data_IF_051353132083
#
_entry.id   IF_051353132083
#
_cell.length_a   1.000
_cell.length_b   1.000
_cell.length_c   1.000
_cell.angle_alpha   90.00
_cell.angle_beta   90.00
_cell.angle_gamma   90.00
#
_symmetry.space_group_name_H-M   'P 1'
#
loop_
_entity.id
_entity.type
_entity.pdbx_description
1 polymer ?
#
# COMPACT_ATOMS: atom_id res chain seq x y z
N UNK A 1 -2.31 -2.82 29.45
CA UNK A 1 -2.83 -4.22 29.46
C UNK A 1 -2.26 -4.28 28.16
N UNK A 2 -1.40 -5.48 28.61
CA UNK A 2 -0.60 -5.70 27.41
C UNK A 2 -1.00 -6.91 26.48
N UNK A 3 -0.98 -6.83 24.78
CA UNK A 3 -2.17 -7.24 23.72
C UNK A 3 -1.10 -8.13 23.30
N UNK A 4 -1.45 -9.80 23.81
CA UNK A 4 -0.42 -11.21 23.02
C UNK A 4 -1.10 -11.16 21.31
N UNK A 5 -0.36 -9.85 21.05
CA UNK A 5 -0.18 -10.83 19.14
C UNK A 5 1.15 -11.38 19.54
N UNK A 6 0.53 -13.15 19.49
CA UNK A 6 1.84 -14.12 19.40
C UNK A 6 1.57 -14.80 17.90
N UNK A 7 0.49 -14.45 16.95
CA UNK A 7 0.68 -15.01 15.63
C UNK A 7 1.21 -13.86 14.62
N UNK A 8 0.78 -12.66 14.51
CA UNK A 8 1.31 -11.82 13.78
C UNK A 8 2.88 -11.74 13.75
N UNK A 9 3.40 -11.51 14.89
CA UNK A 9 4.57 -11.29 14.93
C UNK A 9 5.72 -12.70 14.36
N UNK A 10 5.15 -14.29 14.40
CA UNK A 10 5.80 -15.35 14.00
C UNK A 10 5.65 -15.42 12.86
N UNK A 11 4.22 -14.92 11.97
CA UNK A 11 4.13 -14.87 10.72
C UNK A 11 5.33 -13.49 9.95
N UNK A 12 5.26 -12.55 11.05
CA UNK A 12 5.72 -11.63 10.32
C UNK A 12 7.70 -11.45 10.52
N UNK A 13 8.26 -12.25 11.35
CA UNK A 13 9.62 -13.06 11.71
C UNK A 13 9.75 -13.39 10.59
N UNK A 14 8.91 -15.03 10.19
CA UNK A 14 9.00 -15.71 8.73
C UNK A 14 8.99 -14.96 7.74
N UNK A 15 8.11 -14.25 7.72
CA UNK A 15 7.96 -13.13 6.05
C UNK A 15 9.53 -12.27 6.56
N UNK A 16 9.83 -11.74 7.29
CA UNK A 16 11.12 -10.83 7.54
C UNK A 16 12.73 -12.10 7.26
N UNK A 17 12.45 -13.57 7.82
CA UNK A 17 13.53 -14.46 7.08
C UNK A 17 13.53 -14.95 5.72
N UNK A 18 12.34 -15.25 4.88
CA UNK A 18 11.89 -15.66 3.69
C UNK A 18 11.81 -14.36 2.71
N UNK A 19 12.17 -13.12 3.17
CA UNK A 19 12.67 -11.90 2.37
C UNK A 19 13.48 -11.34 2.61
N UNK A 20 14.76 -12.39 3.28
CA UNK A 20 15.91 -11.54 3.58
C UNK A 20 16.94 -12.97 4.17
N UNK A 21 16.71 -13.98 2.70
CA UNK A 21 18.19 -15.12 2.33
C UNK A 21 19.41 -14.48 2.22
N UNK A 22 20.14 -13.35 2.58
CA UNK A 22 20.90 -13.04 2.31
C UNK A 22 21.12 -12.44 4.04
N UNK A 23 22.11 -13.27 5.12
CA UNK A 23 23.34 -13.10 5.60
C UNK A 23 23.84 -11.70 5.83
N UNK A 24 23.37 -10.79 5.78
CA UNK A 24 24.22 -9.19 6.21
C UNK A 24 23.71 -8.69 6.63
N UNK A 25 23.56 -8.76 7.81
CA UNK A 25 22.99 -7.56 8.58
C UNK A 25 23.91 -5.84 8.65
N UNK A 26 23.65 -4.75 7.97
CA UNK A 26 23.82 -3.40 7.55
C UNK A 26 23.79 -2.64 9.11
N UNK A 27 24.75 -2.34 9.95
CA UNK A 27 25.54 -1.91 11.06
C UNK A 27 25.41 -0.46 10.65
N UNK A 28 24.61 0.55 10.82
CA UNK A 28 25.08 1.74 11.50
C UNK A 28 24.91 2.41 12.79
N UNK A 29 25.49 2.88 13.23
CA UNK A 29 25.38 3.40 14.69
C UNK A 29 25.29 4.55 14.17
N UNK A 30 24.40 5.54 15.05
CA UNK A 30 24.98 6.07 16.72
C UNK A 30 23.64 6.21 17.85
N UNK A 31 23.94 6.00 18.90
CA UNK A 31 23.02 6.40 20.14
C UNK A 31 21.74 5.80 20.44
N UNK A 32 22.26 4.58 21.46
CA UNK A 32 21.51 5.00 22.51
C UNK A 32 19.66 3.76 22.11
N UNK A 33 19.94 2.49 22.43
CA UNK A 33 18.73 1.97 22.33
C UNK A 33 17.69 1.57 20.84
N UNK A 34 18.44 1.43 19.72
CA UNK A 34 17.92 1.05 18.67
C UNK A 34 17.77 0.04 17.79
N UNK A 35 16.66 -0.50 17.88
CA UNK A 35 16.50 -1.69 16.82
C UNK A 35 17.21 -1.97 15.85
N UNK A 36 18.25 -3.09 15.10
CA UNK A 36 18.86 -2.92 13.81
C UNK A 36 17.83 -2.96 12.64
N UNK A 37 18.00 -2.20 11.92
CA UNK A 37 17.27 -1.85 10.76
C UNK A 37 17.13 -3.20 9.69
N UNK A 38 15.88 -3.87 9.58
CA UNK A 38 15.84 -5.39 9.29
C UNK A 38 15.97 -5.49 7.85
N UNK A 39 16.09 -4.59 7.05
CA UNK A 39 16.00 -4.19 5.62
C UNK A 39 16.61 -2.46 5.01
N UNK A 40 17.40 -1.89 4.44
CA UNK A 40 17.61 -0.37 4.25
C UNK A 40 16.51 0.79 4.34
N UNK A 41 15.53 -0.05 3.00
CA UNK A 41 14.71 1.45 2.94
C UNK A 41 12.97 0.33 2.87
N UNK A 42 12.12 0.67 2.54
CA UNK A 42 11.00 0.60 2.54
C UNK A 42 10.39 1.67 1.54
N UNK A 43 10.26 1.46 0.11
CA UNK A 43 9.59 2.51 -0.75
C UNK A 43 7.58 1.92 -0.75
N UNK A 44 7.00 3.12 -0.51
CA UNK A 44 5.18 2.90 -0.76
C UNK A 44 4.56 3.11 -1.84
N UNK A 45 4.09 2.43 -2.35
CA UNK A 45 2.90 3.25 -3.30
C UNK A 45 1.79 2.56 -3.20
N UNK A 46 0.30 3.85 -3.22
CA UNK A 46 -0.90 3.25 -3.22
C UNK A 46 -2.01 4.08 -3.18
N UNK A 47 -3.24 3.94 -2.58
CA UNK A 47 -4.20 5.14 -2.26
C UNK A 47 -4.01 5.55 -0.63
N UNK A 48 -5.76 5.69 -0.48
CA UNK A 48 -5.56 6.60 1.06
C UNK A 48 -5.45 5.67 2.08
N UNK A 49 -5.43 4.52 1.91
CA UNK A 49 -5.59 3.78 2.95
C UNK A 49 -3.38 3.28 3.32
N UNK A 50 -3.24 4.03 2.87
CA UNK A 50 -1.07 3.99 3.28
C UNK A 50 -1.01 4.98 2.87
N UNK A 51 -1.66 6.68 2.66
CA UNK A 51 -1.00 7.47 2.11
C UNK A 51 -0.62 8.35 3.54
N UNK A 52 0.38 9.21 3.49
CA UNK A 52 0.56 9.75 5.00
C UNK A 52 0.60 11.62 4.55
N UNK A 53 0.03 11.73 3.80
CA UNK A 53 -0.06 12.99 3.68
C UNK A 53 0.08 14.14 1.94
N UNK A 54 0.21 13.36 1.15
CA UNK A 54 1.08 13.74 -0.39
C UNK A 54 -0.67 14.04 -1.34
N UNK A 55 -1.76 14.27 -0.53
CA UNK A 55 -2.72 15.25 -0.76
C UNK A 55 -3.02 16.18 -0.11
N UNK A 56 -2.28 17.02 0.59
CA UNK A 56 -2.15 18.08 1.67
C UNK A 56 -2.27 19.52 0.94
N UNK A 57 -1.38 19.16 -0.27
CA UNK A 57 -0.66 20.35 -0.97
C UNK A 57 -1.47 20.56 -2.58
N UNK A 58 -2.29 19.18 -2.64
CA UNK A 58 -2.57 19.01 -3.93
C UNK A 58 -4.31 19.58 -3.64
N UNK A 59 -4.96 20.33 -4.79
CA UNK A 59 -6.02 20.79 -5.59
C UNK A 59 -7.36 19.62 -5.00
N UNK A 60 -7.20 19.13 -4.32
CA UNK A 60 -7.92 17.72 -3.64
C UNK A 60 -9.38 17.56 -3.10
N UNK A 61 -10.55 17.05 -3.10
CA UNK A 61 -11.23 16.77 -2.45
C UNK A 61 -10.81 15.35 -1.39
N UNK A 62 -9.91 14.73 -1.63
CA UNK A 62 -9.79 13.38 -0.98
C UNK A 62 -8.90 13.95 -0.27
N UNK A 63 -8.55 14.67 1.14
CA UNK A 63 -7.98 15.30 2.22
C UNK A 63 -8.35 15.02 3.10
N UNK A 64 -7.26 13.95 3.92
CA UNK A 64 -7.00 13.54 5.57
C UNK A 64 -6.60 14.91 6.90
N UNK A 65 -6.08 15.96 6.41
CA UNK A 65 -5.28 16.86 7.65
C UNK A 65 -5.96 17.44 8.45
N UNK A 66 -7.23 17.42 8.43
CA UNK A 66 -8.25 17.80 9.60
C UNK A 66 -8.63 16.57 10.65
N UNK A 67 -9.06 16.88 12.14
CA UNK A 67 -10.11 16.19 12.54
C UNK A 67 -11.13 15.58 12.22
N UNK A 68 -11.58 14.81 12.54
CA UNK A 68 -10.71 13.38 13.51
C UNK A 68 -9.29 12.78 13.21
N UNK A 69 -8.87 12.96 11.85
CA UNK A 69 -7.90 12.40 11.19
C UNK A 69 -6.62 12.24 12.36
N UNK A 70 -6.05 11.20 12.81
CA UNK A 70 -4.73 11.74 13.61
C UNK A 70 -4.76 12.15 14.93
N UNK A 71 -5.85 11.62 15.61
CA UNK A 71 -6.55 12.39 17.00
C UNK A 71 -5.84 11.04 17.70
N UNK A 72 -5.24 9.82 17.63
CA UNK A 72 -4.30 9.13 18.19
C UNK A 72 -2.64 9.11 17.34
N UNK A 73 -2.78 10.09 16.58
CA UNK A 73 -1.23 10.64 15.86
C UNK A 73 -0.52 11.86 16.64
N UNK A 74 0.83 10.77 17.17
CA UNK A 74 1.24 11.87 18.00
C UNK A 74 2.12 12.64 17.22
N UNK A 75 1.00 14.12 17.46
CA UNK A 75 1.14 15.36 16.10
C UNK A 75 0.43 15.84 15.06
N UNK A 76 -0.89 15.54 15.71
CA UNK A 76 -1.81 15.31 14.93
C UNK A 76 -2.62 15.25 13.33
N UNK A 77 -3.42 16.15 12.73
CA UNK A 77 -3.47 15.65 11.54
C UNK A 77 -2.33 15.92 10.45
N UNK A 78 -2.04 14.13 9.80
CA UNK A 78 -0.87 14.44 9.12
C UNK A 78 -1.35 14.43 7.66
N UNK A 79 -2.64 13.60 7.58
CA UNK A 79 -3.06 13.36 6.01
C UNK A 79 -3.12 11.75 5.82
N UNK A 80 -2.91 10.99 6.81
CA UNK A 80 -3.31 9.08 7.37
C UNK A 80 -4.91 9.80 7.03
N UNK A 81 -5.16 8.83 6.46
CA UNK A 81 -6.93 8.67 6.77
C UNK A 81 -7.41 7.14 7.10
N UNK A 82 -6.70 7.59 8.60
CA UNK A 82 -6.67 7.10 10.20
C UNK A 82 -6.60 8.05 11.32
N UNK A 83 -7.33 7.49 12.20
CA UNK A 83 -6.42 8.36 13.30
C UNK A 83 -5.37 8.42 14.01
N UNK A 84 -4.83 7.16 13.65
CA UNK A 84 -3.10 7.11 13.74
C UNK A 84 -2.54 6.17 12.76
N UNK A 85 -1.69 5.62 12.98
CA UNK A 85 -0.74 4.81 12.09
C UNK A 85 -1.37 4.35 10.96
N UNK A 86 -1.04 3.94 10.03
CA UNK A 86 -1.72 2.98 9.19
C UNK A 86 -0.55 1.84 8.85
N UNK A 87 -1.31 1.05 8.15
CA UNK A 87 -0.95 -0.47 8.12
C UNK A 87 0.93 -0.40 7.84
N UNK A 88 1.30 0.89 6.58
CA UNK A 88 2.58 0.50 6.31
C UNK A 88 3.60 1.20 7.34
N UNK A 89 3.14 2.01 8.35
CA UNK A 89 3.81 2.87 9.27
C UNK A 89 4.08 1.67 10.69
N UNK A 90 3.16 0.93 10.34
CA UNK A 90 3.28 -0.56 12.02
C UNK A 90 4.24 -1.32 11.11
N UNK A 91 4.10 -1.71 9.76
CA UNK A 91 5.65 -1.86 8.81
C UNK A 91 6.39 -1.66 9.00
N UNK A 92 6.49 -0.23 8.90
CA UNK A 92 8.04 0.40 8.97
C UNK A 92 8.81 0.00 10.50
N UNK A 93 7.93 0.42 11.73
CA UNK A 93 8.60 0.29 13.17
C UNK A 93 9.06 -1.25 13.19
N UNK A 94 8.32 -2.22 12.60
CA UNK A 94 8.27 -3.61 12.69
C UNK A 94 9.69 -4.00 12.15
N UNK A 95 10.27 -3.27 11.17
CA UNK A 95 11.33 -3.59 10.49
C UNK A 95 12.62 -2.47 10.86
N UNK A 96 12.17 -1.85 11.89
CA UNK A 96 13.18 -0.73 12.67
C UNK A 96 13.18 0.47 11.87
N UNK A 97 12.64 0.68 10.75
CA UNK A 97 12.76 1.47 9.91
C UNK A 97 11.93 3.33 10.90
N UNK A 98 12.71 4.11 10.47
CA UNK A 98 12.08 5.73 10.40
C UNK A 98 10.47 5.43 10.36
N UNK A 99 9.28 6.40 10.74
CA UNK A 99 8.04 6.50 9.62
C UNK A 99 8.56 7.49 8.29
N UNK A 100 8.08 7.10 7.24
CA UNK A 100 8.41 7.72 6.10
C UNK A 100 7.57 8.53 5.77
N UNK A 101 8.56 9.46 5.42
CA UNK A 101 7.83 10.98 4.95
C UNK A 101 7.22 11.14 3.55
N UNK A 102 5.89 11.78 3.69
CA UNK A 102 5.36 11.91 2.16
C UNK A 102 6.42 12.19 1.16
N UNK A 103 6.38 12.40 -0.03
CA UNK A 103 7.14 12.46 -1.34
C UNK A 103 7.59 14.11 -1.31
N UNK A 104 6.47 14.61 -1.03
CA UNK A 104 6.86 16.47 -1.13
C UNK A 104 7.13 17.09 0.20
N UNK A 105 7.62 16.34 1.22
CA UNK A 105 8.19 16.50 2.17
C UNK A 105 9.42 15.90 2.78
N UNK A 106 9.66 15.11 1.79
CA UNK A 106 10.93 14.29 1.55
C UNK A 106 12.37 15.19 2.27
N UNK A 107 13.18 15.44 3.18
CA UNK A 107 14.49 15.75 3.00
C UNK A 107 15.60 14.30 2.64
N UNK A 108 16.65 14.82 2.05
CA UNK A 108 17.40 13.94 0.75
C UNK A 108 18.06 12.88 1.91
N UNK A 109 18.38 13.11 3.37
CA UNK A 109 18.79 12.17 4.19
C UNK A 109 17.60 11.35 4.83
N UNK A 110 16.22 11.27 4.46
CA UNK A 110 15.05 10.30 5.12
C UNK A 110 15.03 9.85 3.43
N UNK A 111 14.90 10.24 2.41
CA UNK A 111 14.66 9.45 1.67
C UNK A 111 15.95 8.50 1.20
N UNK A 112 16.85 7.92 2.32
CA UNK A 112 17.93 6.67 2.02
C UNK A 112 16.94 5.75 3.01
N UNK A 113 16.08 5.98 3.87
CA UNK A 113 15.50 4.95 4.82
C UNK A 113 13.83 4.69 3.54
N UNK A 114 13.85 5.52 3.04
CA UNK A 114 12.31 5.03 2.27
C UNK A 114 11.14 6.47 2.07
N UNK A 115 10.42 6.54 0.74
CA UNK A 115 9.53 7.58 0.56
C UNK A 115 8.35 6.67 0.71
N UNK A 116 7.49 7.48 1.21
CA UNK A 116 5.94 7.12 0.64
C UNK A 116 5.42 7.97 -0.21
N UNK A 117 5.15 7.17 -1.33
CA UNK A 117 4.76 7.73 -2.91
C UNK A 117 2.81 7.98 -2.96
N UNK A 118 2.56 7.13 -1.59
CA UNK A 118 0.77 7.03 -2.00
C UNK A 118 0.21 8.26 -1.74
N UNK A 119 -1.10 7.99 -2.81
CA UNK A 119 -1.90 9.68 -3.02
C UNK A 119 -3.52 8.82 -3.04
N UNK A 120 -4.45 9.66 -2.00
CA UNK A 120 -5.12 8.93 -2.10
C UNK A 120 -6.47 9.25 -3.27
N UNK A 121 -7.19 8.46 -3.60
CA UNK A 121 -8.28 8.27 -4.34
C UNK A 121 -6.71 7.80 -5.71
N UNK A 122 -6.14 7.57 -5.71
CA UNK A 122 -5.28 7.30 -6.42
C UNK A 122 -5.76 5.65 -7.42
N UNK A 123 -5.96 5.23 -8.21
CA UNK A 123 -5.80 4.02 -8.69
C UNK A 123 -4.53 3.00 -9.82
N UNK A 124 -4.62 2.01 -10.44
CA UNK A 124 -3.82 1.05 -11.19
C UNK A 124 -4.07 2.29 -12.18
N UNK A 125 -5.46 2.51 -12.91
CA UNK A 125 -5.45 3.04 -14.27
C UNK A 125 -5.20 4.76 -13.87
N UNK A 126 -4.79 5.81 -14.84
CA UNK A 126 -4.39 6.97 -14.32
C UNK A 126 -6.16 7.96 -14.63
N UNK A 127 -6.91 7.06 -15.06
CA UNK A 127 -8.47 7.87 -14.92
C UNK A 127 -9.09 7.87 -13.46
N UNK A 128 -8.62 6.83 -12.70
CA UNK A 128 -9.63 6.07 -11.39
C UNK A 128 -9.33 7.58 -10.73
N UNK A 129 -10.11 7.92 -9.82
CA UNK A 129 -10.65 8.64 -8.97
C UNK A 129 -10.43 10.78 -9.84
N UNK A 130 -10.57 10.76 -10.81
CA UNK A 130 -10.55 11.71 -10.92
C UNK A 130 -11.77 12.72 -10.29
N UNK A 131 -12.66 12.08 -10.10
CA UNK A 131 -13.82 12.74 -9.06
C UNK A 131 -13.34 13.69 -7.88
N UNK A 132 -12.10 13.22 -7.34
CA UNK A 132 -11.63 14.06 -6.30
C UNK A 132 -10.72 15.22 -6.73
N UNK A 133 -10.69 15.76 -8.10
CA UNK A 133 -9.59 16.24 -8.61
C UNK A 133 -8.75 16.31 -8.65
N UNK A 134 -7.30 16.63 -7.81
CA UNK A 134 -6.20 16.49 -7.26
C UNK A 134 -5.91 14.96 -6.83
N UNK A 135 -5.13 14.29 -7.58
CA UNK A 135 -4.62 13.01 -6.85
C UNK A 135 -3.34 12.82 -7.78
N UNK A 136 -2.40 11.63 -7.05
CA UNK A 136 -1.15 11.27 -8.16
C UNK A 136 -1.29 9.62 -8.58
N UNK A 137 -1.60 9.47 -9.83
CA UNK A 137 -2.12 7.97 -9.88
C UNK A 137 -0.85 7.08 -10.24
N UNK A 138 -0.64 5.94 -9.95
CA UNK A 138 0.27 5.01 -9.71
C UNK A 138 1.49 5.28 -10.63
N UNK A 139 1.56 5.26 -12.49
CA UNK A 139 2.17 5.97 -12.94
C UNK A 139 3.26 7.16 -12.50
N UNK A 140 2.73 7.96 -11.71
CA UNK A 140 3.08 9.32 -11.71
C UNK A 140 3.56 9.18 -9.98
N UNK A 141 2.82 8.23 -9.20
CA UNK A 141 3.86 7.56 -7.95
C UNK A 141 5.24 7.22 -8.86
N UNK A 142 5.45 6.43 -9.41
CA UNK A 142 6.30 5.43 -9.94
C UNK A 142 7.34 6.57 -10.38
N UNK A 143 6.76 7.51 -11.29
CA UNK A 143 7.75 8.77 -11.62
C UNK A 143 8.26 9.60 -10.69
N UNK A 144 7.97 9.60 -9.64
CA UNK A 144 8.08 10.36 -8.36
C UNK A 144 9.60 9.77 -7.42
N UNK A 145 9.29 8.50 -7.75
CA UNK A 145 10.22 7.61 -6.95
C UNK A 145 11.55 7.42 -8.16
N UNK A 146 11.43 7.20 -9.70
CA UNK A 146 12.45 7.59 -10.22
C UNK A 146 12.88 8.56 -10.19
N UNK A 147 12.78 10.40 -9.64
CA UNK A 147 12.94 10.84 -9.62
C UNK A 147 13.93 11.21 -8.13
N UNK A 148 13.35 10.64 -7.10
CA UNK A 148 14.02 10.22 -6.02
C UNK A 148 14.91 9.16 -6.22
N UNK A 149 15.73 8.60 -6.90
CA UNK A 149 16.25 7.21 -7.19
C UNK A 149 17.52 8.52 -7.67
N UNK A 150 16.82 9.01 -8.55
CA UNK A 150 18.07 10.21 -9.23
C UNK A 150 18.90 10.96 -8.40
N UNK A 151 17.86 11.39 -7.57
CA UNK A 151 18.66 12.63 -6.31
C UNK A 151 19.62 11.21 -5.22
N UNK A 152 19.17 10.49 -5.04
CA UNK A 152 19.95 9.34 -4.19
C UNK A 152 21.49 9.41 -4.68
N UNK A 153 21.24 9.01 -6.20
CA UNK A 153 22.49 8.52 -6.84
C UNK A 153 23.13 9.65 -7.01
N UNK A 154 22.78 10.77 -6.99
CA UNK A 154 23.77 12.06 -7.12
C UNK A 154 24.04 12.28 -5.78
N UNK A 155 23.92 11.93 -4.61
CA UNK A 155 24.82 12.51 -3.30
C UNK A 155 25.97 11.62 -2.65
N UNK A 156 26.44 10.78 -3.69
CA UNK A 156 27.48 9.85 -3.91
C UNK A 156 27.27 8.90 -2.85
N UNK A 157 26.01 8.48 -2.17
CA UNK A 157 25.69 7.50 -1.30
C UNK A 157 25.93 6.06 -1.95
N UNK A 158 26.43 5.04 -1.04
CA UNK A 158 27.31 3.78 -1.60
C UNK A 158 26.28 2.96 -2.72
N UNK A 159 26.87 1.93 -3.16
CA UNK A 159 25.82 1.04 -3.95
C UNK A 159 24.27 1.16 -4.00
N UNK A 160 23.49 1.96 -4.80
CA UNK A 160 22.22 2.09 -4.22
C UNK A 160 21.36 1.40 -4.77
N UNK A 161 22.29 0.46 -6.26
CA UNK A 161 21.53 -0.40 -6.69
C UNK A 161 21.60 -2.19 -5.69
N UNK A 162 22.15 -2.13 -5.13
CA UNK A 162 22.87 -3.24 -3.81
C UNK A 162 21.30 -2.55 -2.93
N UNK A 163 21.10 -1.44 -2.22
CA UNK A 163 20.43 -0.93 -0.93
C UNK A 163 18.95 -1.27 -1.85
N UNK A 164 18.71 -0.91 -2.49
CA UNK A 164 17.45 -0.96 -3.73
C UNK A 164 16.67 -2.55 -3.79
N UNK A 165 17.76 -3.12 -4.28
CA UNK A 165 17.22 -4.96 -4.33
C UNK A 165 17.12 -5.48 -2.88
N UNK A 166 18.01 -4.95 -1.69
CA UNK A 166 17.32 -5.31 -0.24
C UNK A 166 16.12 -4.37 0.04
N UNK A 167 15.92 -3.60 -0.08
CA UNK A 167 14.45 -2.83 0.23
C UNK A 167 12.92 -3.67 -0.26
N UNK A 168 12.19 -3.05 0.56
CA UNK A 168 10.79 -3.16 0.53
C UNK A 168 10.03 -2.37 -0.31
N UNK A 169 9.54 -2.86 -1.14
CA UNK A 169 8.44 -2.07 -2.45
C UNK A 169 6.98 -2.72 -2.06
N UNK A 170 6.42 -1.70 -0.55
CA UNK A 170 4.98 -1.85 -0.59
C UNK A 170 4.26 -0.99 -1.49
N UNK A 171 3.16 -2.12 -2.20
CA UNK A 171 2.27 -1.73 -3.40
C UNK A 171 0.62 -2.20 -3.23
N UNK A 172 -0.36 -0.87 -2.73
CA UNK A 172 -1.45 -1.17 -2.19
C UNK A 172 -2.75 -0.45 -3.47
N UNK A 173 -3.17 -0.99 -4.35
CA UNK A 173 -3.89 -0.76 -5.29
C UNK A 173 -5.13 -1.32 -5.77
N UNK A 174 -5.81 -0.83 -6.31
CA UNK A 174 -7.31 -1.52 -7.22
C UNK A 174 -8.64 -1.24 -6.41
N UNK A 175 -8.96 -0.81 -4.73
CA UNK A 175 -10.14 -0.54 -4.59
C UNK A 175 -10.87 1.02 -5.18
N UNK A 176 -9.76 1.77 -5.89
CA UNK A 176 -10.64 3.10 -6.55
C UNK A 176 -10.81 2.69 -7.63
N UNK A 177 -10.33 1.97 -8.22
CA UNK A 177 -10.66 1.47 -9.41
C UNK A 177 -11.76 0.84 -9.98
N UNK A 178 -12.18 0.08 -9.14
CA UNK A 178 -13.83 -0.12 -8.50
C UNK A 178 -14.85 0.87 -8.25
N UNK A 179 -14.51 1.27 -6.71
CA UNK A 179 -15.27 2.34 -5.95
C UNK A 179 -15.74 3.75 -6.69
N UNK A 180 -14.35 4.07 -7.13
CA UNK A 180 -14.34 5.98 -7.66
C UNK A 180 -13.87 4.81 -9.51
N UNK A 181 -14.15 4.51 -10.16
CA UNK A 181 -14.35 4.14 -11.58
C UNK A 181 -15.34 3.49 -11.74
N UNK A 182 -15.30 1.81 -11.45
CA UNK A 182 -16.20 0.99 -12.37
C UNK A 182 -17.30 1.08 -11.91
N UNK A 183 -17.65 1.26 -10.80
CA UNK A 183 -19.03 1.04 -9.67
C UNK A 183 -19.51 2.62 -9.46
N UNK A 184 -18.87 3.82 -9.94
CA UNK A 184 -19.11 5.12 -9.85
C UNK A 184 -20.09 5.42 -11.54
N UNK A 185 -21.75 6.01 -11.12
CA UNK A 185 -22.31 6.25 -12.29
C UNK A 185 -22.01 7.05 -13.40
N UNK A 186 -21.24 8.37 -12.80
CA UNK A 186 -20.32 9.44 -14.05
C UNK A 186 -19.37 8.31 -14.60
N UNK A 187 -19.18 7.29 -14.46
CA UNK A 187 -18.14 6.27 -15.54
C UNK A 187 -19.02 5.72 -16.40
N UNK A 188 -18.38 5.60 -17.32
CA UNK A 188 -18.83 4.62 -18.46
C UNK A 188 -18.21 3.41 -18.29
N UNK A 189 -17.36 2.91 -17.48
CA UNK A 189 -16.59 2.17 -17.72
C UNK A 189 -17.36 0.56 -17.23
N UNK A 190 -18.37 0.40 -16.51
CA UNK A 190 -19.61 -0.51 -16.50
C UNK A 190 -20.20 -1.43 -17.09
N UNK A 191 -20.47 0.21 -18.17
CA UNK A 191 -21.24 -0.49 -19.90
C UNK A 191 -20.53 -1.10 -20.93
N UNK A 192 -18.73 -0.70 -20.89
CA UNK A 192 -18.10 -1.10 -21.15
C UNK A 192 -16.89 -2.32 -21.27
N UNK A 193 -17.25 -2.49 -19.99
CA UNK A 193 -16.53 -4.48 -19.43
C UNK A 193 -17.29 -4.57 -18.42
N UNK A 194 -17.52 -5.53 -18.67
CA UNK A 194 -17.70 -6.77 -17.55
C UNK A 194 -16.72 -6.79 -16.76
N UNK A 195 -16.79 -8.07 -15.36
CA UNK A 195 -16.22 -7.80 -14.05
C UNK A 195 -14.63 -8.45 -14.45
N UNK A 196 -14.45 -9.30 -15.66
CA UNK A 196 -13.49 -10.48 -16.03
C UNK A 196 -12.57 -9.17 -17.05
N UNK A 197 -13.59 -8.48 -17.69
CA UNK A 197 -12.41 -8.23 -18.62
C UNK A 197 -12.49 -6.51 -18.03
N UNK A 198 -12.65 -6.45 -17.33
CA UNK A 198 -12.11 -4.64 -16.54
C UNK A 198 -11.08 -5.30 -15.27
N UNK A 199 -11.05 -6.48 -14.54
CA UNK A 199 -9.67 -6.86 -14.29
C UNK A 199 -8.93 -7.42 -15.05
N UNK A 200 -8.51 -8.27 -15.90
CA UNK A 200 -7.98 -8.17 -17.21
C UNK A 200 -7.33 -7.10 -17.31
N UNK A 201 -7.84 -5.67 -18.04
CA UNK A 201 -7.52 -4.46 -18.25
C UNK A 201 -6.57 -3.83 -16.66
N UNK A 202 -7.28 -3.88 -15.44
CA UNK A 202 -6.78 -3.31 -14.38
C UNK A 202 -5.15 -4.17 -14.13
N UNK A 203 -5.23 -5.10 -14.36
CA UNK A 203 -3.95 -6.18 -14.24
C UNK A 203 -3.13 -6.24 -15.31
N UNK A 204 -3.14 -6.25 -16.55
CA UNK A 204 -2.65 -5.73 -17.58
C UNK A 204 -1.51 -4.38 -17.13
N UNK A 205 -2.69 -3.47 -16.91
CA UNK A 205 -1.60 -2.20 -16.37
C UNK A 205 -0.87 -2.36 -15.13
N UNK A 206 -1.33 -2.79 -14.27
CA UNK A 206 -0.68 -3.53 -13.03
C UNK A 206 0.82 -4.02 -13.33
N UNK A 207 0.72 -5.12 -14.25
CA UNK A 207 1.88 -5.72 -14.31
C UNK A 207 3.13 -5.03 -15.17
N UNK A 208 2.64 -3.91 -15.96
CA UNK A 208 3.27 -2.50 -16.68
C UNK A 208 4.27 -1.86 -15.69
N UNK A 209 3.04 -1.30 -14.31
CA UNK A 209 3.47 -0.62 -13.70
C UNK A 209 4.77 -1.36 -12.73
N UNK A 210 4.26 -2.48 -12.19
CA UNK A 210 5.05 -3.28 -11.96
C UNK A 210 6.44 -3.47 -12.26
N UNK A 211 6.70 -4.11 -13.22
CA UNK A 211 7.77 -4.60 -14.37
C UNK A 211 8.54 -3.02 -14.42
N UNK A 212 7.92 -1.43 -14.15
CA UNK A 212 8.63 -0.76 -14.53
C UNK A 212 9.10 -0.54 -12.86
N UNK A 213 8.76 -0.58 -12.18
CA UNK A 213 9.33 -0.28 -10.46
C UNK A 213 10.52 -1.62 -10.63
N UNK A 214 10.31 -2.61 -11.07
CA UNK A 214 11.49 -3.72 -10.92
C UNK A 214 12.87 -3.04 -12.02
N UNK A 215 12.37 -2.76 -13.05
CA UNK A 215 13.46 -1.98 -13.98
C UNK A 215 14.14 -1.04 -13.80
N UNK A 216 13.48 -0.05 -12.56
CA UNK A 216 14.00 0.72 -11.84
C UNK A 216 14.90 0.03 -10.42
N UNK A 217 14.82 -0.85 -10.35
CA UNK A 217 15.93 -1.58 -9.37
C UNK A 217 15.19 -2.81 -8.61
N UNK A 218 13.52 -2.55 -8.10
CA UNK A 218 12.70 -2.95 -7.25
C UNK A 218 13.28 -4.82 -7.03
N UNK A 219 13.33 -5.27 -6.43
CA UNK A 219 13.09 -6.66 -6.14
C UNK A 219 12.74 -7.28 -5.24
N UNK A 220 12.30 -6.92 -3.51
CA UNK A 220 11.00 -7.63 -2.87
C UNK A 220 9.85 -6.72 -3.09
N UNK A 221 9.04 -7.45 -3.25
CA UNK A 221 7.74 -6.61 -3.30
C UNK A 221 6.50 -6.80 -1.93
N UNK A 222 5.70 -6.37 -1.73
CA UNK A 222 5.11 -6.64 -0.55
C UNK A 222 3.27 -5.92 -1.96
N UNK A 223 2.70 -6.69 -1.96
CA UNK A 223 1.48 -6.14 -2.87
C UNK A 223 0.20 -6.96 -1.48
N UNK A 224 -0.67 -5.16 -1.05
CA UNK A 224 -1.81 -5.42 -1.04
C UNK A 224 -3.04 -5.76 -1.89
N UNK A 225 -3.66 -7.21 -1.33
CA UNK A 225 -4.97 -7.29 -1.75
C UNK A 225 -5.91 -6.04 -2.00
N UNK A 226 -7.20 -6.27 -2.40
CA UNK A 226 -8.15 -5.07 -2.01
C UNK A 226 -9.04 -6.71 -1.12
N UNK A 227 -9.47 -5.26 -0.19
CA UNK A 227 -10.53 -6.24 0.83
C UNK A 227 -11.93 -6.61 0.54
N UNK A 228 -12.66 -6.47 1.44
CA UNK A 228 -14.48 -6.72 1.17
C UNK A 228 -14.49 -5.60 0.79
N UNK A 229 -14.75 -5.11 -0.39
CA UNK A 229 -15.38 -3.55 -1.12
C UNK A 229 -17.10 -3.71 -0.59
N UNK A 230 -17.29 -4.88 -0.70
CA UNK A 230 -19.06 -4.65 -0.28
C UNK A 230 -19.45 -4.48 1.30
N UNK A 231 -18.33 -4.95 1.85
CA UNK A 231 -18.54 -4.49 3.49
C UNK A 231 -17.96 -2.64 3.66
N UNK A 232 -17.39 -2.00 2.52
CA UNK A 232 -16.99 -0.57 2.49
C UNK A 232 -18.62 -0.07 3.45
N UNK A 233 -18.12 1.44 4.62
CA UNK A 233 -19.29 1.94 5.04
C UNK A 233 -19.82 2.50 3.76
N UNK A 234 -19.46 2.65 2.88
CA UNK A 234 -20.31 3.92 2.01
C UNK A 234 -21.24 2.94 0.93
N UNK A 235 -20.92 1.55 0.35
CA UNK A 235 -20.93 0.86 0.20
C UNK A 235 -22.37 0.04 0.83
N UNK A 236 -22.11 -0.15 2.22
CA UNK A 236 -23.25 -0.87 3.53
C UNK A 236 -24.26 0.19 3.33
N UNK A 237 -23.73 1.76 3.95
CA UNK A 237 -24.96 2.67 3.44
C UNK A 237 -25.94 2.70 2.87
N UNK A 238 -25.69 1.76 1.72
CA UNK A 238 -26.97 1.39 0.80
C UNK A 238 -27.69 0.18 0.76
N UNK A 239 -27.37 -0.47 1.92
CA UNK A 239 -27.87 -1.90 1.93
C UNK A 239 -29.10 -2.00 2.96
N UNK A 240 -30.08 -2.51 2.50
CA UNK A 240 -31.50 -2.08 3.33
C UNK A 240 -31.42 -2.99 4.45
N UNK A 241 -30.50 -4.27 4.84
CA UNK A 241 -30.43 -4.78 6.24
C UNK A 241 -29.09 -4.55 6.75
N UNK A 242 -28.31 -3.94 6.47
CA UNK A 242 -27.10 -3.83 7.03
C UNK A 242 -25.88 -4.74 6.70
N UNK A 243 -26.31 -5.69 5.29
CA UNK A 243 -25.36 -6.64 5.34
C UNK A 243 -24.33 -6.22 3.83
N UNK A 244 -23.25 -6.55 3.96
CA UNK A 244 -22.34 -6.64 3.00
C UNK A 244 -23.11 -7.02 1.49
N UNK A 245 -22.36 -6.12 0.67
CA UNK A 245 -23.23 -6.42 -0.76
C UNK A 245 -21.63 -7.68 -1.60
N UNK A 246 -22.81 -8.79 -1.60
CA UNK A 246 -21.96 -9.60 -2.12
C UNK A 246 -21.68 -9.82 -3.73
N UNK A 247 -22.62 -9.07 -4.24
CA UNK A 247 -22.64 -8.67 -5.64
C UNK A 247 -21.24 -7.77 -5.95
N UNK A 248 -20.77 -6.89 -5.07
CA UNK A 248 -19.60 -6.02 -5.03
C UNK A 248 -18.54 -6.73 -4.71
N UNK A 249 -18.64 -7.76 -3.78
CA UNK A 249 -17.41 -8.55 -3.14
C UNK A 249 -17.18 -9.52 -4.03
N UNK A 250 -17.73 -9.91 -5.38
CA UNK A 250 -17.95 -11.06 -6.47
C UNK A 250 -17.38 -10.04 -7.75
N UNK A 251 -17.83 -9.12 -7.70
CA UNK A 251 -17.21 -7.94 -8.58
C UNK A 251 -15.34 -7.85 -8.88
N UNK A 252 -15.03 -7.65 -7.74
CA UNK A 252 -13.44 -8.30 -7.66
C UNK A 252 -12.67 -9.46 -7.60
N UNK A 253 -13.67 -10.50 -7.34
CA UNK A 253 -12.66 -11.75 -7.60
C UNK A 253 -11.99 -12.08 -8.94
N UNK A 254 -12.36 -11.55 -9.96
CA UNK A 254 -11.62 -11.76 -11.28
C UNK A 254 -10.16 -11.04 -10.87
N UNK A 255 -10.40 -9.63 -10.64
CA UNK A 255 -8.93 -9.27 -10.00
C UNK A 255 -8.11 -10.21 -9.16
N UNK A 256 -8.91 -10.35 -7.96
CA UNK A 256 -8.20 -10.96 -7.25
C UNK A 256 -6.68 -12.43 -7.68
N UNK A 257 -7.58 -13.04 -8.73
CA UNK A 257 -7.25 -14.12 -9.09
C UNK A 257 -6.14 -14.22 -10.40
N UNK A 258 -6.39 -12.89 -10.91
CA UNK A 258 -5.38 -12.07 -12.26
C UNK A 258 -4.45 -11.90 -11.49
N UNK A 259 -4.12 -11.22 -10.26
CA UNK A 259 -3.23 -10.24 -9.61
C UNK A 259 -1.84 -11.54 -8.88
N UNK A 260 -2.99 -12.24 -8.28
CA UNK A 260 -1.87 -13.72 -8.43
C UNK A 260 -1.14 -14.36 -9.12
N UNK A 261 -1.94 -14.69 -10.38
CA UNK A 261 -1.24 -15.47 -11.67
C UNK A 261 0.08 -14.62 -11.86
N UNK A 262 -0.46 -12.74 -12.18
CA UNK A 262 0.58 -11.83 -12.76
C UNK A 262 1.79 -11.90 -11.80
N UNK A 263 1.84 -11.94 -10.36
CA UNK A 263 2.85 -12.27 -10.02
C UNK A 263 3.54 -13.24 -9.69
N UNK A 264 2.95 -14.37 -9.43
CA UNK A 264 3.59 -15.54 -10.35
C UNK A 264 4.24 -15.64 -11.58
N UNK A 265 3.78 -15.11 -12.15
CA UNK A 265 4.84 -14.61 -13.67
C UNK A 265 5.87 -13.94 -13.49
N UNK A 266 5.47 -12.96 -13.16
CA UNK A 266 6.58 -11.76 -12.51
C UNK A 266 7.55 -12.54 -11.49
N UNK A 267 7.56 -13.35 -10.64
CA UNK A 267 8.52 -14.22 -10.30
C UNK A 267 9.22 -15.40 -10.74
N UNK A 268 8.13 -15.96 -11.83
CA UNK A 268 9.33 -16.49 -12.73
C UNK A 268 10.02 -16.36 -13.53
N UNK A 269 9.73 -15.01 -14.70
CA UNK A 269 10.23 -14.37 -15.80
C UNK A 269 11.20 -13.79 -15.24
N UNK A 270 10.97 -12.88 -14.07
CA UNK A 270 11.90 -11.83 -13.80
C UNK A 270 13.00 -12.21 -12.89
N UNK A 271 14.54 -12.08 -12.91
CA UNK A 271 15.19 -12.84 -11.88
C UNK A 271 15.65 -12.02 -10.97
N UNK A 272 15.14 -12.88 -10.04
CA UNK A 272 15.84 -11.05 -8.13
C UNK A 272 13.71 -10.92 -8.08
N UNK A 273 13.02 -10.81 -9.09
CA UNK A 273 11.83 -10.59 -8.40
C UNK A 273 11.21 -11.35 -7.55
N UNK A 274 10.78 -11.20 -6.07
CA UNK A 274 10.33 -11.34 -4.61
C UNK A 274 9.09 -10.49 -4.57
N UNK A 275 7.90 -11.57 -4.32
CA UNK A 275 6.96 -10.97 -3.46
C UNK A 275 6.16 -11.67 -2.80
N UNK A 276 5.37 -11.03 -1.66
CA UNK A 276 4.72 -11.61 -1.02
C UNK A 276 3.30 -10.52 -1.22
N UNK A 277 2.11 -11.55 -1.28
CA UNK A 277 0.20 -11.32 -1.04
C UNK A 277 -0.08 -11.02 -0.09
N UNK A 278 -0.72 -9.89 0.08
CA UNK A 278 -1.25 -9.77 1.76
C UNK A 278 -2.63 -10.13 1.23
N UNK A 279 -3.30 -10.71 1.90
CA UNK A 279 -4.78 -11.20 1.56
C UNK A 279 -5.35 -10.64 2.76
N UNK A 280 -5.82 -9.33 2.12
CA UNK A 280 -6.42 -8.42 2.66
C UNK A 280 -8.00 -8.72 2.80
N UNK A 281 -8.61 -9.51 1.81
CA UNK A 281 -10.23 -9.79 1.98
C UNK A 281 -10.53 -11.34 3.28
N UNK A 282 -9.23 -12.13 2.99
CA UNK A 282 -9.02 -12.72 4.22
C UNK A 282 -9.40 -12.35 5.66
N UNK A 283 -8.01 -11.71 5.55
CA UNK A 283 -7.64 -10.81 6.97
C UNK A 283 -8.86 -10.05 7.34
N UNK A 284 -9.79 -9.24 6.69
CA UNK A 284 -10.92 -8.96 7.04
C UNK A 284 -12.05 -9.76 7.35
N UNK A 285 -12.57 -10.82 6.68
CA UNK A 285 -13.49 -12.31 6.51
C UNK A 285 -12.97 -12.56 8.06
N UNK A 286 -11.71 -13.09 8.44
CA UNK A 286 -11.06 -13.42 9.51
C UNK A 286 -11.62 -12.19 11.39
N UNK A 287 -11.56 -11.22 10.75
CA UNK A 287 -11.66 -9.91 11.47
C UNK A 287 -13.25 -10.38 11.85
N UNK A 288 -14.32 -10.11 10.91
CA UNK A 288 -15.42 -10.02 11.07
C UNK A 288 -15.87 -11.24 12.17
N UNK A 289 -15.55 -12.35 11.52
CA UNK A 289 -15.72 -13.92 11.99
C UNK A 289 -15.35 -13.71 13.36
N UNK A 290 -14.27 -13.63 13.50
CA UNK A 290 -13.42 -13.38 15.19
C UNK A 290 -13.81 -12.10 16.20
N UNK A 291 -13.98 -11.16 15.30
CA UNK A 291 -13.80 -10.37 15.86
C UNK A 291 -13.44 -10.24 17.82
N UNK A 292 -14.12 -10.81 18.39
CA UNK A 292 -13.93 -10.77 19.60
C UNK A 292 -12.51 -10.89 19.74
N UNK A 293 -11.63 -11.91 19.37
CA UNK A 293 -10.55 -12.43 19.56
C UNK A 293 -9.56 -10.78 19.20
N UNK A 294 -9.76 -9.89 18.28
CA UNK A 294 -8.91 -8.71 18.15
C UNK A 294 -9.13 -7.20 18.95
N UNK A 295 -10.66 -8.02 20.17
CA UNK A 295 -10.70 -6.86 21.18
C UNK A 295 -11.74 -6.34 20.58
N UNK A 296 -13.07 -5.87 21.99
CA UNK A 296 -14.38 -6.22 21.67
C UNK A 296 -15.29 -5.43 20.69
N UNK A 297 -15.87 -5.04 19.39
CA UNK A 297 -17.41 -4.42 19.94
C UNK A 297 -16.55 -3.43 19.12
N UNK A 298 -16.69 -2.99 17.66
CA UNK A 298 -17.23 -2.51 16.84
C UNK A 298 -19.08 -2.42 16.78
N UNK A 299 -19.24 -1.56 17.62
CA UNK A 299 -20.90 -1.29 17.78
C UNK A 299 -21.36 -0.09 16.62
N UNK A 300 -22.37 -1.52 15.80
CA UNK A 300 -22.95 -0.79 14.99
C UNK A 300 -24.23 0.09 15.20
#
# INVERSE_FOLDING_TARGET
MAYNFRLFPLCFLLFVLLVNNNNNVILCQEGSGTRSALVPAMFIFGDSLIDNGNNNNLASLAKANYLPYGIDFNGGPTGRFSNGLTMVDVIAELLGLPLTPPYSQASGDQMRFGINYASAAAGILDNTGRNFVGRIPFNQQITNFESTLNQLRNTGAGDVEEALAKSIFFVGMGSNDYLNNYLMPNYNTKNQYNPQDYATLLTQQYNQQLTRLYNLGARKFVIGGVGLMGCIPSILAQSQNGACSEEVNQLVLPFHNNVRSMLTSLNSNLPGFRFSYIDIRNMFQDLLANSRQYGKSIYY
#
